data_IF_002040938754
#
_entry.id   IF_002040938754
#
_cell.length_a   1.000
_cell.length_b   1.000
_cell.length_c   1.000
_cell.angle_alpha   90.00
_cell.angle_beta   90.00
_cell.angle_gamma   90.00
#
_symmetry.space_group_name_H-M   'P 1'
#
loop_
_entity.id
_entity.type
_entity.pdbx_description
1 polymer ?
#
# COMPACT_ATOMS: atom_id res chain seq x y z
N UNK A 1 8.95 -9.23 4.71
CA UNK A 1 7.56 -10.04 4.41
C UNK A 1 7.45 -9.80 2.56
N UNK A 2 7.00 -10.26 2.01
CA UNK A 2 6.58 -10.22 0.41
C UNK A 2 4.93 -10.44 0.73
N UNK A 3 4.22 -9.34 0.35
CA UNK A 3 2.50 -9.79 -0.08
C UNK A 3 2.11 -9.46 -1.46
N UNK A 4 1.48 -10.24 -2.17
CA UNK A 4 1.31 -10.63 -3.36
C UNK A 4 0.02 -9.74 -3.58
N UNK A 5 0.20 -8.99 -4.57
CA UNK A 5 -1.55 -7.79 -4.35
C UNK A 5 -1.81 -7.87 -6.32
N UNK A 6 -3.30 -8.42 -6.01
CA UNK A 6 -3.81 -8.44 -7.53
C UNK A 6 -5.38 -8.16 -7.36
N UNK A 7 -5.95 -7.32 -8.15
CA UNK A 7 -7.20 -6.97 -8.68
C UNK A 7 -7.50 -5.25 -7.61
N UNK A 8 -8.62 -5.66 -6.69
CA UNK A 8 -8.79 -4.50 -6.30
C UNK A 8 -8.46 -5.10 -4.84
N UNK A 9 -7.54 -4.74 -3.93
CA UNK A 9 -7.12 -5.12 -2.71
C UNK A 9 -8.23 -4.62 -1.70
N UNK A 10 -8.53 -5.06 -0.84
CA UNK A 10 -9.57 -4.72 0.06
C UNK A 10 -8.34 -3.25 1.37
N UNK A 11 -8.72 -2.27 1.27
CA UNK A 11 -8.45 -1.08 2.38
C UNK A 11 -9.24 -0.89 2.89
N UNK A 12 -8.81 -0.51 4.35
CA UNK A 12 -9.40 0.10 5.53
C UNK A 12 -9.04 1.06 6.24
N UNK A 13 -9.23 2.11 6.38
CA UNK A 13 -8.76 3.21 7.54
C UNK A 13 -9.40 3.23 8.49
N UNK A 14 -8.56 3.36 9.55
CA UNK A 14 -9.62 3.33 10.95
C UNK A 14 -8.25 4.74 11.87
N UNK A 15 -9.22 5.61 12.08
CA UNK A 15 -8.88 6.49 13.00
C UNK A 15 -9.05 6.55 14.48
N UNK A 16 -9.34 4.91 15.45
CA UNK A 16 -10.01 4.68 16.40
C UNK A 16 -9.05 5.53 17.69
N UNK A 17 -8.13 6.14 17.07
CA UNK A 17 -7.71 7.09 18.24
C UNK A 17 -6.73 8.30 18.23
N UNK A 18 -7.51 8.90 17.09
CA UNK A 18 -7.61 10.17 16.50
C UNK A 18 -8.08 11.12 17.93
N UNK A 19 -6.98 11.97 18.33
CA UNK A 19 -7.32 13.14 19.80
C UNK A 19 -6.80 12.35 20.76
N UNK A 20 -6.02 10.84 20.90
CA UNK A 20 -5.02 10.39 22.01
C UNK A 20 -3.87 10.31 21.79
N UNK A 21 -2.68 10.70 23.15
CA UNK A 21 -1.42 10.62 23.44
C UNK A 21 -0.95 9.69 22.08
N UNK A 22 -1.43 8.60 21.57
CA UNK A 22 -0.89 7.60 20.61
C UNK A 22 -1.12 7.18 19.34
N UNK A 23 -2.06 8.65 18.92
CA UNK A 23 -2.54 8.96 17.74
C UNK A 23 -1.70 8.30 16.40
N UNK A 24 -2.49 7.46 16.32
CA UNK A 24 -2.21 5.76 15.28
C UNK A 24 -3.24 5.76 14.29
N UNK A 25 -3.31 6.13 13.26
CA UNK A 25 -3.91 5.87 11.85
C UNK A 25 -3.66 4.50 11.72
N UNK A 26 -4.13 3.61 12.13
CA UNK A 26 -4.68 2.46 10.86
C UNK A 26 -5.20 2.24 9.95
N UNK A 27 -3.92 1.93 9.13
CA UNK A 27 -4.55 1.66 7.42
C UNK A 27 -4.06 -0.11 7.19
N UNK A 28 -5.36 -0.59 6.58
CA UNK A 28 -5.07 -2.45 6.18
C UNK A 28 -5.11 -2.13 4.36
N UNK A 29 -3.95 -3.35 4.30
CA UNK A 29 -4.11 -2.99 3.26
C UNK A 29 -3.96 -4.47 2.50
N UNK A 30 -4.83 -4.81 1.83
CA UNK A 30 -5.23 -6.83 1.95
C UNK A 30 -5.17 -7.10 3.50
N UNK A 31 -4.16 -7.83 3.93
CA UNK A 31 -3.57 -8.62 4.80
C UNK A 31 -2.70 -8.09 5.78
N UNK A 32 -2.06 -6.69 5.16
CA UNK A 32 -1.04 -5.55 6.06
C UNK A 32 -1.93 -4.75 6.82
N UNK A 33 -1.58 -4.45 7.96
CA UNK A 33 -2.09 -3.88 8.40
C UNK A 33 -0.82 -2.63 9.18
N UNK A 34 -1.27 -1.29 8.77
CA UNK A 34 -0.09 -0.51 8.69
C UNK A 34 -0.34 0.21 10.13
N UNK A 35 0.38 0.72 10.95
CA UNK A 35 0.29 1.70 12.11
C UNK A 35 1.24 3.32 11.59
N UNK A 36 0.78 4.29 11.46
CA UNK A 36 1.37 5.48 10.88
C UNK A 36 0.86 6.75 12.07
N UNK A 37 2.14 7.36 12.72
CA UNK A 37 1.66 7.87 13.88
C UNK A 37 1.78 9.60 12.79
N UNK A 38 2.98 9.86 11.92
CA UNK A 38 3.01 11.38 11.98
C UNK A 38 2.70 11.16 10.12
N UNK A 39 1.98 13.05 10.21
CA UNK A 39 1.58 12.86 8.57
C UNK A 39 2.68 12.83 7.50
N UNK A 40 4.46 13.38 7.99
CA UNK A 40 5.40 13.18 7.40
C UNK A 40 5.52 11.86 6.89
N UNK A 41 5.10 10.66 7.47
CA UNK A 41 5.91 9.24 7.23
C UNK A 41 4.84 8.98 6.13
N UNK A 42 3.02 9.06 6.50
CA UNK A 42 2.66 9.22 5.40
C UNK A 42 2.74 9.24 4.19
N UNK A 43 3.21 10.67 4.14
CA UNK A 43 3.62 11.23 3.08
C UNK A 43 4.65 10.94 2.45
N UNK A 44 5.82 10.53 3.22
CA UNK A 44 7.20 9.93 2.16
C UNK A 44 6.63 8.82 2.01
N UNK A 45 5.81 7.70 2.64
CA UNK A 45 5.12 6.33 1.66
C UNK A 45 4.26 6.67 0.55
N UNK A 46 3.54 7.47 0.11
CA UNK A 46 2.27 8.35 -0.78
C UNK A 46 3.50 8.49 -2.16
N UNK A 47 4.23 9.27 -1.65
CA UNK A 47 4.98 9.85 -2.85
C UNK A 47 6.23 8.64 -3.69
N UNK A 48 6.55 8.00 -2.39
CA UNK A 48 7.63 7.26 -2.82
C UNK A 48 6.87 5.92 -3.89
N UNK A 49 5.71 5.85 -3.56
CA UNK A 49 4.51 4.86 -4.09
C UNK A 49 3.83 5.78 -5.69
N UNK A 50 4.03 7.31 -5.25
CA UNK A 50 3.57 8.18 -7.00
C UNK A 50 4.69 7.88 -7.84
N UNK A 51 6.32 7.48 -7.35
CA UNK A 51 7.21 7.67 -8.17
C UNK A 51 7.20 6.26 -8.75
N UNK A 52 6.61 5.47 -8.40
CA UNK A 52 6.16 3.83 -8.95
C UNK A 52 5.40 4.29 -10.34
N UNK A 53 4.30 5.28 -10.40
CA UNK A 53 3.57 5.14 -10.90
C UNK A 53 3.70 5.10 -13.01
N UNK A 54 5.21 5.59 -12.95
CA UNK A 54 5.62 5.10 -14.34
C UNK A 54 5.78 4.19 -14.54
N UNK A 55 6.34 3.25 -13.70
CA UNK A 55 6.72 1.69 -13.61
C UNK A 55 5.10 1.28 -13.99
N UNK A 56 4.04 1.47 -13.05
CA UNK A 56 2.58 0.41 -12.92
C UNK A 56 2.21 0.87 -14.31
N UNK A 57 2.86 1.71 -15.28
CA UNK A 57 1.51 2.00 -16.26
C UNK A 57 1.73 0.87 -17.17
N UNK A 58 2.87 0.12 -16.93
CA UNK A 58 2.96 -1.03 -18.05
C UNK A 58 2.70 -2.39 -17.17
N UNK A 59 1.54 -2.43 -16.15
CA UNK A 59 1.27 -3.36 -15.68
C UNK A 59 -0.60 -3.68 -16.22
N UNK A 60 -0.85 -4.68 -16.53
CA UNK A 60 -2.25 -5.11 -16.93
C UNK A 60 -2.95 -4.53 -15.93
N UNK A 61 -4.03 -4.32 -16.48
CA UNK A 61 -5.13 -3.77 -15.92
C UNK A 61 -5.60 -5.33 -15.32
N UNK A 62 -6.55 -5.30 -14.55
CA UNK A 62 -7.19 -6.65 -14.07
C UNK A 62 -8.69 -7.19 -14.17
N UNK A 63 -8.64 -8.21 -15.28
CA UNK A 63 -9.85 -8.31 -16.37
C UNK A 63 -10.92 -8.26 -15.74
N UNK A 64 -11.97 -7.43 -16.29
CA UNK A 64 -13.44 -6.67 -15.52
C UNK A 64 -14.38 -8.28 -15.84
N UNK A 65 -14.70 -8.36 -15.37
CA UNK A 65 -15.70 -9.34 -15.17
C UNK A 65 -15.40 -10.74 -13.95
N UNK A 66 -13.89 -10.97 -13.62
CA UNK A 66 -13.01 -12.20 -13.17
C UNK A 66 -13.51 -11.13 -11.45
N UNK A 67 -14.85 -11.74 -11.13
CA UNK A 67 -15.23 -11.39 -9.47
C UNK A 67 -13.67 -12.13 -8.52
N UNK A 68 -12.79 -11.86 -8.12
CA UNK A 68 -11.85 -12.39 -7.20
C UNK A 68 -12.73 -13.03 -6.04
N UNK A 69 -12.64 -14.03 -6.34
CA UNK A 69 -12.99 -15.01 -4.76
C UNK A 69 -12.16 -14.22 -3.67
N UNK A 70 -12.77 -13.63 -3.09
CA UNK A 70 -11.87 -12.56 -1.70
C UNK A 70 -11.76 -14.08 -0.66
N UNK A 71 -11.42 -15.14 -0.95
CA UNK A 71 -10.68 -16.26 -0.12
C UNK A 71 -9.14 -15.61 0.16
N UNK A 72 -9.00 -14.41 1.07
CA UNK A 72 -7.70 -14.42 1.37
C UNK A 72 -8.00 -14.54 3.27
N UNK A 73 -6.83 -14.71 3.84
CA UNK A 73 -6.94 -14.31 5.23
C UNK A 73 -8.10 -13.57 5.57
N UNK A 74 -8.93 -13.92 6.42
CA UNK A 74 -9.77 -13.45 7.24
C UNK A 74 -9.04 -12.59 8.55
N UNK A 75 -7.54 -12.63 8.26
CA UNK A 75 -7.02 -12.36 9.50
C UNK A 75 -5.71 -11.34 8.84
N UNK A 76 -5.13 -9.90 9.76
CA UNK A 76 -3.98 -9.41 9.34
C UNK A 76 -2.87 -11.06 9.60
N UNK A 77 -1.94 -10.91 8.17
CA UNK A 77 -1.01 -11.79 8.11
C UNK A 77 0.20 -10.70 8.89
N UNK A 78 0.15 -9.71 8.88
CA UNK A 78 1.13 -8.60 9.43
C UNK A 78 0.95 -7.37 10.12
N UNK A 79 1.44 -7.29 11.18
CA UNK A 79 1.27 -5.86 11.26
C UNK A 79 2.51 -5.00 11.29
N UNK A 80 2.47 -3.35 10.80
CA UNK A 80 3.97 -3.18 10.78
C UNK A 80 3.78 -1.53 11.37
N UNK A 81 4.63 -1.09 11.94
CA UNK A 81 4.54 0.29 12.76
C UNK A 81 5.96 1.23 11.20
N UNK A 82 5.65 1.87 10.84
CA UNK A 82 6.23 2.76 10.34
C UNK A 82 6.08 4.48 11.37
N UNK A 83 7.87 4.96 11.02
CA UNK A 83 8.05 5.79 12.08
C UNK A 83 8.85 6.77 10.96
N UNK A 84 9.42 8.36 11.32
CA UNK A 84 10.18 8.76 10.37
C UNK A 84 10.10 9.12 8.70
N UNK A 85 10.85 9.07 8.17
CA UNK A 85 10.92 9.18 6.70
C UNK A 85 11.10 8.02 6.07
N UNK A 86 10.54 6.73 5.79
CA UNK A 86 10.86 5.52 5.56
C UNK A 86 11.36 5.85 3.75
N UNK A 87 12.28 4.53 3.46
CA UNK A 87 12.58 5.42 1.84
C UNK A 87 11.93 4.18 1.27
N UNK A 88 11.21 4.52 -0.11
CA UNK A 88 10.11 3.73 -0.95
C UNK A 88 11.29 2.96 -1.96
N UNK A 89 11.41 1.81 -1.84
CA UNK A 89 12.39 1.08 -3.29
C UNK A 89 11.28 0.50 -4.32
N UNK A 90 11.54 0.85 -5.37
CA UNK A 90 10.59 0.76 -6.46
C UNK A 90 11.46 -0.46 -7.71
N UNK A 91 10.72 -1.33 -8.19
CA UNK A 91 11.60 -2.24 -9.16
C UNK A 91 10.55 -2.94 -9.85
N UNK A 92 10.52 -2.76 -11.37
CA UNK A 92 9.89 -3.58 -12.68
C UNK A 92 10.18 -4.71 -12.95
N UNK A 93 10.06 -5.59 -12.60
CA UNK A 93 10.15 -6.94 -13.23
C UNK A 93 9.58 -7.38 -15.16
N UNK A 94 9.69 -7.59 -15.74
CA UNK A 94 9.14 -7.66 -17.33
C UNK A 94 8.50 -8.92 -17.22
N UNK A 95 7.11 -8.89 -17.64
CA UNK A 95 6.94 -10.37 -18.15
C UNK A 95 7.96 -11.42 -18.57
N UNK A 96 7.78 -12.98 -18.41
CA UNK A 96 9.29 -13.70 -18.88
C UNK A 96 8.42 -15.10 -19.65
N UNK A 97 9.26 -15.93 -20.22
CA UNK A 97 8.56 -17.01 -20.63
C UNK A 97 7.58 -17.11 -21.99
N UNK A 98 6.95 -15.55 -22.46
CA UNK A 98 6.29 -16.01 -23.47
C UNK A 98 4.55 -15.49 -23.07
N UNK A 99 4.63 -14.62 -21.82
CA UNK A 99 3.63 -14.52 -20.38
C UNK A 99 3.30 -15.65 -20.09
N UNK A 100 4.00 -16.58 -19.86
CA UNK A 100 3.48 -17.83 -18.34
C UNK A 100 3.84 -17.15 -16.84
N UNK A 101 4.98 -16.07 -17.32
CA UNK A 101 4.91 -15.17 -15.65
C UNK A 101 4.73 -13.67 -16.18
N UNK A 102 3.73 -13.18 -15.26
CA UNK A 102 2.74 -12.01 -15.64
C UNK A 102 4.09 -10.92 -14.93
N UNK A 103 3.77 -9.58 -15.79
CA UNK A 103 4.76 -8.37 -15.36
C UNK A 103 4.47 -8.18 -13.36
N UNK A 104 5.50 -7.44 -12.88
CA UNK A 104 5.17 -7.42 -11.41
C UNK A 104 6.02 -6.04 -11.04
N UNK A 105 5.28 -5.10 -10.48
CA UNK A 105 5.64 -4.12 -10.21
C UNK A 105 6.30 -4.01 -8.40
N UNK A 106 7.27 -4.55 -8.13
CA UNK A 106 7.91 -4.79 -6.38
C UNK A 106 8.08 -3.49 -5.90
N UNK A 107 7.42 -3.15 -4.87
CA UNK A 107 7.33 -1.63 -4.07
C UNK A 107 7.62 -2.38 -2.82
N UNK A 108 9.17 -1.69 -1.80
CA UNK A 108 9.26 -1.99 -0.48
C UNK A 108 8.78 -0.59 0.31
N UNK A 109 8.26 -0.71 1.43
CA UNK A 109 8.47 -0.11 2.28
C UNK A 109 8.83 -0.39 3.67
N UNK A 110 10.17 -0.08 4.33
CA UNK A 110 10.53 -0.86 5.16
C UNK A 110 10.75 -2.47 4.91
N UNK A 111 9.79 -3.04 6.18
CA UNK A 111 9.79 -4.53 6.27
C UNK A 111 8.81 -5.27 5.49
N UNK A 112 7.88 -4.44 4.78
CA UNK A 112 7.12 -4.90 3.65
C UNK A 112 7.53 -4.98 2.23
N UNK A 113 7.62 -5.58 1.32
CA UNK A 113 7.43 -5.54 0.31
C UNK A 113 6.47 -6.22 -0.60
N UNK A 114 5.60 -5.48 -1.18
CA UNK A 114 4.13 -5.82 -2.07
C UNK A 114 4.65 -6.07 -3.62
N UNK A 115 4.44 -6.85 -4.21
CA UNK A 115 4.49 -7.59 -5.47
C UNK A 115 3.13 -7.42 -6.28
N UNK A 116 2.94 -6.25 -7.13
CA UNK A 116 1.90 -5.96 -7.86
C UNK A 116 1.82 -6.49 -9.05
N UNK A 117 0.28 -7.11 -9.16
CA UNK A 117 0.45 -7.37 -10.27
C UNK A 117 -0.40 -7.04 -11.20
N UNK A 118 -1.19 -6.42 -10.82
CA UNK A 118 -1.87 -5.12 -11.75
C UNK A 118 -2.36 -3.67 -11.69
N UNK A 119 -2.46 -3.41 -12.46
CA UNK A 119 -2.62 -1.62 -12.17
C UNK A 119 -3.73 -1.45 -11.25
N UNK A 120 -5.20 -2.12 -11.15
CA UNK A 120 -5.97 -2.26 -10.72
C UNK A 120 -5.21 -2.62 -9.08
N UNK A 121 -4.65 -3.24 -8.54
CA UNK A 121 -4.08 -3.44 -7.08
C UNK A 121 -3.42 -2.43 -7.10
N UNK A 122 -2.19 -1.65 -7.32
CA UNK A 122 -1.58 -0.88 -7.60
C UNK A 122 -2.52 0.90 -7.50
N UNK A 123 -3.49 0.89 -8.45
CA UNK A 123 -4.09 2.08 -8.33
C UNK A 123 -4.77 2.36 -6.63
N UNK A 124 -5.63 0.81 -6.78
CA UNK A 124 -6.13 0.81 -4.94
C UNK A 124 -5.34 1.16 -3.80
N UNK A 125 -4.17 0.58 -3.52
CA UNK A 125 -3.27 1.02 -2.56
C UNK A 125 -3.21 2.25 -2.99
N UNK A 126 -2.53 2.70 -3.96
CA UNK A 126 -1.72 4.39 -3.76
C UNK A 126 -2.85 5.15 -3.43
N UNK A 127 -4.52 5.17 -3.59
CA UNK A 127 -5.25 5.76 -3.49
C UNK A 127 -5.00 5.66 -1.53
N UNK A 128 -4.82 4.47 -1.00
CA UNK A 128 -5.02 4.44 0.24
C UNK A 128 -4.24 4.99 1.02
N UNK A 129 -2.89 5.15 0.59
CA UNK A 129 -2.03 5.98 0.80
C UNK A 129 -1.58 6.95 1.03
N UNK A 130 -2.51 7.65 -0.36
CA UNK A 130 -2.66 9.13 -0.07
C UNK A 130 -3.78 9.55 0.64
N UNK A 131 -4.52 9.13 0.81
CA UNK A 131 -5.60 8.83 1.48
C UNK A 131 -5.53 9.10 3.14
N UNK A 132 -4.42 8.24 3.46
CA UNK A 132 -3.68 8.32 4.55
C UNK A 132 -2.99 9.40 4.98
N UNK A 133 -2.05 10.27 4.13
CA UNK A 133 -1.03 11.21 3.89
C UNK A 133 -2.45 12.27 4.13
N UNK A 134 -3.14 12.42 3.49
CA UNK A 134 -4.33 13.56 3.98
C UNK A 134 -4.84 13.53 4.97
N UNK A 135 -5.33 12.34 5.85
CA UNK A 135 -6.27 12.10 7.31
C UNK A 135 -4.94 12.30 8.28
N UNK A 136 -3.47 12.50 8.07
CA UNK A 136 -2.85 12.94 8.73
C UNK A 136 -1.94 14.22 8.93
N UNK A 137 -2.01 14.37 7.29
CA UNK A 137 -2.17 16.12 7.04
C UNK A 137 -2.86 17.11 7.73
N UNK A 138 -4.13 16.56 7.58
CA UNK A 138 -5.02 17.45 8.02
C UNK A 138 -5.44 17.54 9.49
N UNK A 139 -4.96 16.59 10.54
CA UNK A 139 -4.38 16.16 11.57
C UNK A 139 -3.43 16.41 11.79
N UNK A 140 -3.02 18.11 12.36
CA UNK A 140 -1.67 18.17 12.42
C UNK A 140 -1.86 17.31 14.34
N UNK A 141 -0.70 16.39 14.01
CA UNK A 141 -0.21 15.62 15.65
C UNK A 141 0.13 16.66 16.13
N UNK A 142 -0.31 17.99 16.56
CA UNK A 142 0.51 18.68 17.67
C UNK A 142 1.31 17.90 18.83
N UNK A 143 2.56 18.34 18.10
CA UNK A 143 3.85 17.23 18.98
C UNK A 143 4.98 18.11 18.77
N UNK A 144 5.07 19.06 19.54
CA UNK A 144 6.52 20.26 19.61
C UNK A 144 6.69 21.17 18.36
#
# INVERSE_FOLDING_TARGET
>A
MVVHAAGLVPVRLDLAHVGTAEQQLGLTLGCVLVYLRAGITARAIADGWTDAAVAARSLRPAVAGHRPLVIGPTTVAAMVRYAGSPRVISAFEPARAGGAVPAVLRIQAGPVTWEICDATAYTSMLRAWRQAARLLGDNPTEDE
#
